data_IF_262749674530
#
_entry.id   IF_262749674530
#
_cell.length_a   1.000
_cell.length_b   1.000
_cell.length_c   1.000
_cell.angle_alpha   90.00
_cell.angle_beta   90.00
_cell.angle_gamma   90.00
#
_symmetry.space_group_name_H-M   'P 1'
#
loop_
_entity.id
_entity.type
_entity.pdbx_description
1 polymer ?
#
# COMPACT_ATOMS: atom_id res chain seq x y z
N UNK A 1 29.25 18.85 -23.08
CA UNK A 1 28.65 17.82 -23.60
C UNK A 1 27.52 17.63 -23.01
N UNK A 2 26.64 17.36 -23.69
CA UNK A 2 24.89 16.80 -23.29
C UNK A 2 25.41 15.30 -22.18
N UNK A 3 26.12 15.04 -22.77
CA UNK A 3 26.43 13.59 -21.75
C UNK A 3 27.25 13.81 -19.96
N UNK A 4 27.67 14.55 -20.47
CA UNK A 4 28.18 14.98 -18.92
C UNK A 4 27.34 15.72 -18.07
N UNK A 5 26.47 16.26 -18.40
CA UNK A 5 25.20 16.98 -17.85
C UNK A 5 24.51 15.66 -16.99
N UNK A 6 24.14 14.73 -18.36
CA UNK A 6 22.99 13.36 -17.77
C UNK A 6 23.53 12.45 -17.07
N UNK A 7 24.80 11.81 -16.60
CA UNK A 7 25.31 11.25 -16.48
C UNK A 7 24.76 11.48 -14.75
N UNK A 8 25.23 12.75 -13.81
CA UNK A 8 24.89 13.34 -12.53
C UNK A 8 23.38 13.53 -12.23
N UNK A 9 22.39 13.66 -13.14
CA UNK A 9 21.16 14.12 -12.98
C UNK A 9 20.32 12.32 -12.84
N UNK A 10 20.93 11.59 -13.94
CA UNK A 10 20.73 9.89 -13.51
C UNK A 10 21.64 9.57 -12.75
N UNK A 11 22.59 9.60 -11.91
CA UNK A 11 22.64 9.04 -10.60
C UNK A 11 21.90 9.57 -9.50
N UNK A 12 21.48 10.73 -9.52
CA UNK A 12 20.84 11.86 -8.71
C UNK A 12 19.27 10.84 -8.59
N UNK A 13 18.60 10.67 -9.91
CA UNK A 13 17.39 9.90 -10.07
C UNK A 13 17.52 8.46 -9.58
N UNK A 14 18.43 7.79 -9.91
CA UNK A 14 18.71 6.77 -8.66
C UNK A 14 19.05 6.31 -7.51
N UNK A 15 19.42 7.51 -7.26
CA UNK A 15 19.50 7.37 -5.70
C UNK A 15 18.01 7.79 -5.05
N UNK A 16 17.78 8.20 -5.38
CA UNK A 16 16.56 9.25 -4.93
C UNK A 16 15.63 7.91 -5.25
N UNK A 17 15.40 6.97 -6.06
CA UNK A 17 14.34 5.85 -6.27
C UNK A 17 14.61 4.93 -5.58
N UNK A 18 15.95 4.71 -4.89
CA UNK A 18 16.39 3.60 -4.02
C UNK A 18 15.97 4.14 -2.74
N UNK A 19 16.01 5.16 -2.29
CA UNK A 19 15.90 5.55 -1.09
C UNK A 19 14.47 5.72 -0.63
N UNK A 20 13.04 6.03 -1.83
CA UNK A 20 11.85 6.22 -1.83
C UNK A 20 11.42 4.60 -1.90
N UNK A 21 12.08 4.06 -2.96
CA UNK A 21 11.83 2.29 -2.74
C UNK A 21 12.22 1.68 -1.42
N UNK A 22 13.05 1.86 -0.70
CA UNK A 22 13.54 1.35 0.48
C UNK A 22 12.58 1.62 1.42
N UNK A 23 12.25 3.03 1.47
CA UNK A 23 10.88 3.36 2.55
C UNK A 23 9.51 2.75 2.08
N UNK A 24 9.36 2.30 1.01
CA UNK A 24 8.01 2.16 0.57
C UNK A 24 8.68 0.43 1.03
N UNK A 25 9.05 -0.48 0.87
CA UNK A 25 9.45 -1.86 1.11
C UNK A 25 9.50 -1.84 2.48
N UNK A 26 9.74 -0.49 3.48
CA UNK A 26 10.09 -0.94 4.75
C UNK A 26 8.20 -0.71 5.30
N UNK A 27 7.59 0.33 4.49
CA UNK A 27 6.32 0.40 4.81
C UNK A 27 5.49 -1.01 4.42
N UNK A 28 5.78 -1.25 3.41
CA UNK A 28 4.92 -2.93 3.25
C UNK A 28 5.28 -3.81 3.98
N UNK A 29 6.09 -3.64 4.56
CA UNK A 29 6.25 -5.17 5.68
C UNK A 29 5.92 -4.50 7.20
N UNK A 30 5.90 -3.16 7.23
CA UNK A 30 4.71 -2.84 8.31
C UNK A 30 3.15 -3.08 8.41
N UNK A 31 3.29 -3.02 7.07
CA UNK A 31 1.40 -2.94 7.01
C UNK A 31 1.03 -4.54 6.99
N UNK A 32 2.09 -5.49 6.32
CA UNK A 32 1.55 -6.92 6.06
C UNK A 32 1.81 -7.58 7.43
N UNK A 33 2.69 -7.25 8.62
CA UNK A 33 2.82 -7.58 10.11
C UNK A 33 1.28 -6.81 10.51
N UNK A 34 1.11 -6.18 10.47
CA UNK A 34 -0.74 -5.05 10.95
C UNK A 34 -1.51 -6.10 10.17
N UNK A 35 -1.46 -6.62 9.05
CA UNK A 35 -2.97 -7.22 8.75
C UNK A 35 -2.72 -9.07 9.40
N UNK A 36 -1.63 -9.56 9.57
CA UNK A 36 -1.13 -10.42 9.88
C UNK A 36 -1.74 -10.54 11.55
N UNK A 37 -1.33 -9.66 12.07
CA UNK A 37 -1.23 -9.77 13.67
C UNK A 37 -3.23 -9.15 13.97
N UNK A 38 -3.89 -8.20 13.54
CA UNK A 38 -5.14 -8.45 13.60
C UNK A 38 -5.75 -9.58 12.60
N UNK A 39 -5.53 -10.61 11.52
CA UNK A 39 -5.91 -11.87 11.02
C UNK A 39 -5.36 -12.51 12.43
N UNK A 40 -4.41 -13.15 13.20
CA UNK A 40 -4.20 -13.88 14.16
C UNK A 40 -5.31 -13.77 15.70
N UNK A 41 -5.55 -12.14 16.14
CA UNK A 41 -6.62 -11.73 16.88
C UNK A 41 -8.21 -12.09 16.49
N UNK A 42 -8.57 -12.01 15.29
CA UNK A 42 -10.03 -12.40 14.80
C UNK A 42 -9.82 -13.74 14.84
N UNK A 43 -8.50 -14.77 14.58
CA UNK A 43 -8.77 -16.24 14.82
C UNK A 43 -8.68 -16.35 16.26
N UNK A 44 -8.22 -15.99 16.99
CA UNK A 44 -8.14 -16.53 18.35
C UNK A 44 -9.70 -15.64 19.23
N UNK A 45 -10.20 -14.88 18.60
CA UNK A 45 -11.97 -14.73 18.71
C UNK A 45 -12.92 -15.34 18.42
N UNK A 46 -12.95 -15.90 16.94
CA UNK A 46 -13.72 -16.85 16.43
C UNK A 46 -13.22 -18.55 16.87
N UNK A 47 -12.23 -18.86 17.48
CA UNK A 47 -11.70 -20.25 17.94
C UNK A 47 -12.77 -21.30 17.87
N UNK A 48 -13.92 -20.94 18.46
CA UNK A 48 -14.86 -21.92 18.65
C UNK A 48 -15.72 -21.90 17.15
N UNK A 49 -16.07 -20.66 16.53
CA UNK A 49 -16.98 -21.21 15.45
C UNK A 49 -15.97 -22.29 14.97
N UNK A 50 -14.49 -21.93 14.45
CA UNK A 50 -13.39 -22.53 13.47
C UNK A 50 -13.77 -24.14 14.39
N UNK A 51 -13.76 -24.32 15.59
CA UNK A 51 -13.90 -25.97 16.17
C UNK A 51 -14.95 -26.60 15.80
N UNK A 52 -16.35 -25.79 15.87
CA UNK A 52 -17.83 -26.17 15.13
C UNK A 52 -17.63 -26.65 13.70
N UNK A 53 -17.01 -25.79 13.07
CA UNK A 53 -17.25 -25.67 11.33
C UNK A 53 -16.30 -26.90 11.51
N UNK A 54 -15.03 -27.30 12.09
CA UNK A 54 -14.41 -28.80 11.89
C UNK A 54 -15.08 -30.20 12.80
N UNK A 55 -15.80 -30.15 13.56
CA UNK A 55 -16.66 -30.70 14.38
C UNK A 55 -17.93 -30.98 12.91
N UNK A 56 -18.06 -30.45 12.18
CA UNK A 56 -19.36 -30.33 11.28
C UNK A 56 -18.24 -31.14 10.00
N UNK A 57 -17.56 -31.47 10.04
CA UNK A 57 -16.61 -31.92 8.55
C UNK A 57 -16.24 -30.80 7.63
N UNK A 58 -16.05 -29.92 7.64
CA UNK A 58 -15.82 -28.84 7.37
C UNK A 58 -14.68 -28.79 6.63
N UNK A 59 -14.30 -28.77 5.19
CA UNK A 59 -13.08 -29.07 4.45
C UNK A 59 -12.26 -28.02 5.30
N UNK A 60 -10.83 -28.04 5.42
CA UNK A 60 -9.38 -27.68 6.23
C UNK A 60 -9.12 -26.51 4.86
N UNK A 61 -9.27 -27.09 3.81
CA UNK A 61 -9.63 -25.63 2.83
C UNK A 61 -10.01 -24.94 2.38
N UNK A 62 -11.40 -24.83 2.90
CA UNK A 62 -12.20 -24.31 2.61
C UNK A 62 -12.24 -22.85 4.10
N UNK A 63 -12.03 -23.33 5.40
CA UNK A 63 -11.71 -22.58 6.59
C UNK A 63 -10.75 -21.68 5.88
N UNK A 64 -9.06 -22.57 5.46
CA UNK A 64 -8.49 -21.36 4.71
C UNK A 64 -8.61 -20.22 3.85
N UNK A 65 -9.33 -20.77 2.77
CA UNK A 65 -9.21 -19.66 1.49
C UNK A 65 -10.63 -18.86 2.20
N UNK A 66 -11.42 -19.22 3.38
CA UNK A 66 -11.99 -17.88 4.30
C UNK A 66 -11.17 -16.54 4.73
N UNK A 67 -10.13 -17.21 5.23
CA UNK A 67 -9.03 -15.96 5.94
C UNK A 67 -8.22 -15.55 4.59
N UNK A 68 -8.10 -16.26 3.43
CA UNK A 68 -7.22 -15.93 2.59
C UNK A 68 -8.19 -14.57 2.19
N UNK A 69 -9.52 -14.74 1.84
CA UNK A 69 -10.30 -13.96 1.00
C UNK A 69 -10.64 -12.84 2.09
N UNK A 70 -10.49 -12.84 2.96
CA UNK A 70 -10.43 -12.02 4.63
C UNK A 70 -8.79 -10.67 4.28
N UNK A 71 -8.53 -11.89 4.37
CA UNK A 71 -6.98 -10.84 4.38
C UNK A 71 -6.76 -10.26 3.03
N UNK A 72 -6.98 -10.43 1.89
CA UNK A 72 -7.11 -10.04 0.77
C UNK A 72 -8.02 -8.58 0.19
N UNK A 73 -9.01 -8.99 0.93
CA UNK A 73 -10.19 -7.75 1.27
C UNK A 73 -9.34 -6.62 1.81
N UNK A 74 -9.23 -6.90 2.83
CA UNK A 74 -8.19 -5.76 3.50
C UNK A 74 -7.10 -5.01 2.55
N UNK A 75 -6.43 -5.55 2.14
CA UNK A 75 -5.62 -4.86 0.99
C UNK A 75 -5.95 -4.26 -0.04
N UNK A 76 -7.06 -5.15 -0.80
CA UNK A 76 -7.56 -4.38 -1.42
C UNK A 76 -8.08 -2.89 -0.89
N UNK A 77 -9.23 -2.77 0.23
CA UNK A 77 -9.64 -1.47 0.67
C UNK A 77 -8.71 -1.04 0.96
N UNK A 78 -7.58 -1.56 1.29
CA UNK A 78 -6.33 -0.25 1.96
C UNK A 78 -5.45 0.32 0.60
N UNK A 79 -5.38 -0.34 -0.54
CA UNK A 79 -5.20 -0.07 -1.95
C UNK A 79 -6.20 0.59 -2.11
N UNK A 80 -7.45 1.02 -2.19
CA UNK A 80 -8.41 1.73 -2.68
C UNK A 80 -8.26 3.03 -2.00
N UNK A 81 -8.57 3.02 -0.64
CA UNK A 81 -7.99 4.28 0.26
C UNK A 81 -6.86 5.01 0.17
N UNK A 82 -5.38 4.53 -0.36
CA UNK A 82 -4.30 4.80 -0.58
C UNK A 82 -4.12 5.17 -2.02
N UNK A 83 -5.10 4.77 -2.96
CA UNK A 83 -4.99 4.95 -3.93
C UNK A 83 -5.91 6.58 -4.19
N UNK A 84 -6.74 6.83 -3.62
CA UNK A 84 -8.00 7.81 -3.08
C UNK A 84 -7.21 9.19 -2.45
N UNK A 85 -6.35 8.64 -1.66
CA UNK A 85 -5.53 9.79 -1.03
C UNK A 85 -3.91 10.25 -1.64
N UNK A 86 -3.33 9.17 -2.85
CA UNK A 86 -2.65 9.73 -3.46
C UNK A 86 -2.81 10.31 -4.69
N UNK A 87 -4.14 10.71 -4.89
CA UNK A 87 -4.85 11.57 -5.82
C UNK A 87 -5.31 12.77 -5.29
N UNK A 88 -5.52 12.46 -4.07
CA UNK A 88 -6.13 13.89 -3.33
C UNK A 88 -4.62 14.49 -3.46
N UNK A 89 -3.55 13.96 -2.50
CA UNK A 89 -2.25 14.91 -2.53
C UNK A 89 -1.81 14.90 -3.72
N UNK A 90 -1.91 14.38 -4.61
CA UNK A 90 -1.49 14.89 -6.26
C UNK A 90 -2.44 16.11 -6.66
N UNK A 91 -3.35 15.96 -6.50
CA UNK A 91 -4.49 17.46 -6.82
C UNK A 91 -3.75 18.68 -6.05
N UNK A 92 -3.59 18.31 -4.79
CA UNK A 92 -3.24 19.73 -3.35
C UNK A 92 -1.63 20.08 -3.83
N UNK A 93 -0.82 19.07 -4.23
CA UNK A 93 0.42 19.12 -4.87
C UNK A 93 0.43 20.19 -5.85
N UNK A 94 -0.37 20.21 -7.22
CA UNK A 94 -0.54 20.70 -8.51
C UNK A 94 -1.46 21.91 -8.31
N UNK A 95 -2.16 22.26 -7.18
CA UNK A 95 -3.03 23.08 -6.97
C UNK A 95 -2.05 24.50 -6.15
N UNK A 96 -1.20 23.58 -5.29
CA UNK A 96 -0.56 24.27 -4.04
C UNK A 96 0.33 25.51 -4.56
N UNK A 97 1.10 25.74 -5.67
CA UNK A 97 2.00 26.90 -6.59
C UNK A 97 0.23 27.93 -7.00
N UNK A 98 -0.95 27.67 -7.28
CA UNK A 98 -1.68 28.54 -7.49
C UNK A 98 -2.02 28.91 -6.11
N UNK A 99 -2.35 28.31 -5.47
CA UNK A 99 -3.06 28.34 -4.18
C UNK A 99 -1.77 29.58 -3.37
N UNK A 100 -0.12 29.65 -3.06
CA UNK A 100 0.75 29.70 -2.62
C UNK A 100 1.15 31.42 -3.59
N UNK A 101 0.36 31.01 -4.91
CA UNK A 101 0.95 32.71 -5.58
C UNK A 101 -1.11 33.54 -5.39
N UNK A 102 -1.53 32.96 -5.16
CA UNK A 102 -2.86 33.59 -4.41
C UNK A 102 -2.91 34.35 -3.54
N UNK A 103 -1.52 33.70 -2.11
CA UNK A 103 -2.05 34.06 -1.38
C UNK A 103 -0.52 35.46 -0.91
N UNK A 104 -0.21 35.97 -2.21
CA UNK A 104 1.06 37.13 -1.52
C UNK A 104 1.84 36.99 -1.63
N UNK A 105 1.95 35.98 -0.94
CA UNK A 105 3.71 35.69 -0.42
C UNK A 105 5.20 35.27 -1.45
N UNK A 106 5.59 35.44 -2.18
CA UNK A 106 7.13 35.84 -2.64
C UNK A 106 8.11 35.00 -1.82
N UNK A 107 7.61 34.24 -1.20
CA UNK A 107 8.84 33.30 -0.91
C UNK A 107 8.50 31.64 -1.25
N UNK A 108 9.62 31.49 -2.01
CA UNK A 108 9.31 30.15 -2.71
C UNK A 108 9.94 29.41 -1.85
N UNK A 109 9.21 28.30 -1.23
CA UNK A 109 9.74 27.55 -0.68
C UNK A 109 9.78 26.11 -1.90
N UNK A 110 11.17 26.43 -1.82
CA UNK A 110 11.55 25.41 -2.71
C UNK A 110 11.27 23.21 -2.64
N UNK A 111 10.33 23.34 -2.92
CA UNK A 111 10.00 22.37 -2.91
C UNK A 111 10.46 21.36 -3.19
N UNK A 112 11.00 21.70 -4.75
CA UNK A 112 11.53 21.20 -5.69
C UNK A 112 12.55 20.18 -5.41
N UNK A 113 13.26 20.68 -4.38
CA UNK A 113 14.46 19.55 -3.28
C UNK A 113 13.89 18.80 -2.83
N UNK A 114 13.04 18.53 -1.93
CA UNK A 114 11.80 17.48 -1.29
C UNK A 114 11.53 16.98 -1.59
N UNK A 115 11.12 17.05 -3.34
CA UNK A 115 10.03 16.65 -4.03
C UNK A 115 10.80 15.29 -5.40
N UNK A 116 12.13 15.40 -5.39
CA UNK A 116 12.71 14.83 -6.30
C UNK A 116 12.07 14.72 -7.32
N UNK A 117 12.71 16.20 -8.37
CA UNK A 117 13.05 16.32 -9.83
C UNK A 117 11.88 15.27 -10.57
N UNK A 118 10.37 16.22 -10.19
CA UNK A 118 9.62 15.53 -11.18
C UNK A 118 9.29 16.13 -12.44
N UNK A 119 9.86 14.91 -13.84
CA UNK A 119 9.80 15.10 -14.90
C UNK A 119 8.64 15.99 -15.56
N UNK A 120 9.24 17.38 -15.46
CA UNK A 120 8.16 18.61 -16.28
C UNK A 120 8.09 18.61 -17.44
N UNK A 121 7.36 17.57 -18.00
CA UNK A 121 6.05 17.65 -19.65
C UNK A 121 5.73 19.24 -19.64
N UNK A 122 6.21 19.80 -20.75
CA UNK A 122 6.20 20.77 -21.34
C UNK A 122 5.60 20.98 -22.31
N UNK A 123 3.63 20.72 -21.97
CA UNK A 123 2.82 20.54 -23.14
C UNK A 123 2.45 22.18 -22.99
N UNK A 124 3.48 22.67 -24.49
CA UNK A 124 2.71 24.31 -24.55
C UNK A 124 1.82 24.57 -24.07
N UNK A 125 1.74 25.29 -22.89
CA UNK A 125 0.26 26.22 -22.44
C UNK A 125 -0.44 25.59 -21.34
N UNK A 126 0.53 26.47 -19.97
CA UNK A 126 -0.67 26.35 -18.59
C UNK A 126 -0.19 25.77 -17.96
N UNK A 127 0.60 26.02 -16.52
CA UNK A 127 0.96 24.64 -15.28
C UNK A 127 1.36 23.65 -15.43
N UNK A 128 2.36 23.89 -15.12
CA UNK A 128 3.17 22.73 -15.24
C UNK A 128 2.48 21.44 -14.03
N UNK A 129 2.17 20.69 -14.37
CA UNK A 129 1.62 19.55 -13.20
C UNK A 129 3.08 19.14 -12.59
N UNK A 130 2.67 19.16 -11.39
CA UNK A 130 4.02 18.62 -10.71
C UNK A 130 3.96 17.29 -10.14
N UNK A 131 2.69 16.65 -10.59
CA UNK A 131 2.74 14.82 -10.02
C UNK A 131 1.57 14.63 -11.29
N UNK A 132 1.58 13.72 -12.05
CA UNK A 132 1.33 12.75 -13.52
C UNK A 132 1.38 11.60 -12.46
N UNK A 133 -0.23 11.03 -12.41
CA UNK A 133 -0.22 9.52 -12.15
C UNK A 133 -1.09 9.07 -13.21
N UNK A 134 -0.15 7.54 -13.89
CA UNK A 134 -0.95 7.26 -14.80
C UNK A 134 -1.68 6.70 -14.36
N UNK A 135 -3.20 6.18 -14.75
CA UNK A 135 -4.16 4.99 -14.54
C UNK A 135 -3.73 3.75 -14.48
N UNK A 136 -2.85 3.15 -15.45
CA UNK A 136 -2.30 1.82 -15.24
C UNK A 136 -1.61 1.70 -14.00
N UNK A 137 -0.49 2.71 -13.44
CA UNK A 137 -0.23 2.66 -12.47
C UNK A 137 -1.25 2.69 -11.26
N UNK A 138 -2.11 3.18 -11.39
CA UNK A 138 -3.51 2.88 -10.11
C UNK A 138 -4.20 1.49 -9.97
N UNK A 139 -3.90 0.61 -11.28
CA UNK A 139 -4.22 -0.26 -10.80
C UNK A 139 -3.13 -1.86 -11.09
N UNK A 140 -1.86 -1.08 -11.15
CA UNK A 140 -1.14 -1.82 -10.49
C UNK A 140 -0.72 -1.73 -8.87
N UNK A 141 -1.02 -0.81 -8.48
CA UNK A 141 -1.07 -0.37 -7.04
C UNK A 141 -1.82 -1.14 -6.53
N UNK A 142 -3.38 -1.27 -6.48
CA UNK A 142 -4.45 -1.60 -6.52
C UNK A 142 -4.06 -3.49 -6.35
N UNK A 143 -3.36 -4.10 -7.74
CA UNK A 143 -3.16 -5.19 -7.45
C UNK A 143 -1.88 -5.85 -6.76
N UNK A 144 -1.12 -4.67 -6.38
CA UNK A 144 -0.18 -5.16 -5.46
C UNK A 144 -0.76 -4.88 -4.15
N UNK A 145 -1.20 -3.83 -3.80
CA UNK A 145 -1.45 -4.09 -2.28
C UNK A 145 -2.82 -5.60 -1.97
N UNK A 146 -3.64 -5.50 -3.40
CA UNK A 146 -4.28 -7.24 -2.25
C UNK A 146 -3.31 -8.39 -2.35
N UNK A 147 -2.17 -8.67 -3.58
CA UNK A 147 -0.91 -9.21 -3.03
C UNK A 147 -0.86 -9.14 -1.68
N UNK A 148 -0.26 -8.34 -1.39
CA UNK A 148 0.63 -8.18 -0.10
C UNK A 148 -0.76 -8.52 0.77
N UNK A 149 -1.62 -8.53 0.98
CA UNK A 149 -2.61 -8.68 2.21
C UNK A 149 -3.29 -10.28 1.81
N UNK A 150 -3.13 -10.60 0.64
CA UNK A 150 -2.99 -12.08 0.42
C UNK A 150 -1.79 -13.30 0.86
N UNK A 151 -0.73 -12.40 0.78
CA UNK A 151 0.46 -13.25 1.23
C UNK A 151 0.84 -12.87 2.88
N UNK A 152 0.33 -11.72 3.56
CA UNK A 152 0.00 -11.44 5.02
C UNK A 152 -1.10 -12.23 5.54
N UNK A 153 -2.02 -12.76 4.90
CA UNK A 153 -2.84 -13.63 5.26
C UNK A 153 -2.24 -15.18 5.59
N UNK A 154 -1.27 -15.34 4.48
CA UNK A 154 -0.87 -17.35 4.53
C UNK A 154 -0.06 -17.54 6.27
N UNK A 155 0.10 -17.04 6.96
CA UNK A 155 0.59 -17.33 8.22
C UNK A 155 -0.80 -17.38 9.03
N UNK A 156 -1.73 -16.36 9.07
CA UNK A 156 -2.45 -16.92 9.99
C UNK A 156 -3.84 -17.58 9.40
N UNK A 157 -3.84 -17.73 8.13
CA UNK A 157 -4.97 -19.02 7.90
C UNK A 157 -3.98 -20.63 7.95
N UNK A 158 -3.09 -20.17 8.14
CA UNK A 158 -2.36 -21.63 8.03
C UNK A 158 -2.26 -22.22 9.34
N UNK A 159 -2.48 -21.21 10.27
CA UNK A 159 -2.46 -21.16 12.36
C UNK A 159 -3.75 -21.61 12.85
N UNK A 160 -4.83 -20.93 11.94
CA UNK A 160 -6.57 -21.20 11.69
C UNK A 160 -6.64 -22.66 11.81
N UNK A 161 -5.99 -23.44 10.85
CA UNK A 161 -5.91 -24.80 10.20
C UNK A 161 -4.97 -25.76 11.38
N UNK A 162 -4.54 -25.34 12.01
CA UNK A 162 -3.92 -26.06 12.74
C UNK A 162 -4.61 -26.30 14.23
N UNK A 163 -5.77 -25.54 15.13
CA UNK A 163 -6.35 -25.40 15.75
C UNK A 163 -7.34 -26.81 15.77
N UNK A 164 -6.67 -27.13 17.17
CA UNK A 164 -7.36 -28.49 17.25
C UNK A 164 -8.79 -28.52 17.44
N UNK A 165 -9.85 -29.13 17.22
CA UNK A 165 -11.38 -28.94 17.16
C UNK A 165 -11.66 -29.38 19.23
N UNK A 166 -10.83 -30.15 19.48
CA UNK A 166 -11.15 -30.49 20.89
C UNK A 166 -10.47 -29.46 21.88
N UNK A 167 -9.61 -28.73 21.55
CA UNK A 167 -8.41 -27.43 21.97
C UNK A 167 -10.16 -26.16 22.56
N UNK A 168 -10.71 -25.98 20.74
CA UNK A 168 -11.56 -25.23 20.46
C UNK A 168 -12.65 -25.22 21.68
N UNK A 169 -13.31 -26.54 21.47
CA UNK A 169 -14.21 -26.50 22.62
C UNK A 169 -14.01 -26.56 24.35
N UNK A 170 -12.74 -26.95 24.75
CA UNK A 170 -12.43 -26.80 25.66
C UNK A 170 -12.26 -25.31 27.02
N UNK A 171 -11.82 -24.56 25.79
CA UNK A 171 -11.77 -23.09 26.51
C UNK A 171 -13.06 -22.76 26.98
N UNK A 172 -13.42 -22.72 28.06
CA UNK A 172 -14.21 -21.77 28.98
C UNK A 172 -13.68 -21.71 30.15
#
# INVERSE_FOLDING_TARGET
SMESIRKPLEEQTRQQQMIFGGLGAISLLVAALGITNTMIMSIYERTREIGVMKVLGCELGSIRTMFLLESSTIGFIGGLIGVAFSLLASFVLNNLSTILAAFGQGGGLDLSGLMGGGYYYMDGGGSAAISIIPPWLMLAALVFATLVGLVAGILPANKAVKISALEALRHD
#
